data_IF_491867048780
#
_entry.id   IF_491867048780
#
_cell.length_a   1.000
_cell.length_b   1.000
_cell.length_c   1.000
_cell.angle_alpha   90.00
_cell.angle_beta   90.00
_cell.angle_gamma   90.00
#
_symmetry.space_group_name_H-M   'P 1'
#
loop_
_entity.id
_entity.type
_entity.pdbx_description
1 polymer ?
#
# COMPACT_ATOMS: atom_id res chain seq x y z
N UNK A 1 4.54 -16.74 -2.86
CA UNK A 1 4.33 -16.17 -1.79
C UNK A 1 2.89 -16.53 -1.82
N UNK A 2 2.15 -17.44 -0.20
CA UNK A 2 0.71 -17.07 -0.41
C UNK A 2 0.22 -16.55 0.78
N UNK A 3 -1.32 -15.96 0.93
CA UNK A 3 -1.73 -15.34 1.58
C UNK A 3 -1.30 -15.52 3.46
N UNK A 4 -1.47 -16.44 3.72
CA UNK A 4 -0.65 -16.60 4.91
C UNK A 4 0.50 -16.80 5.23
N UNK A 5 1.55 -16.90 4.28
CA UNK A 5 3.02 -16.71 4.84
C UNK A 5 3.14 -15.14 4.31
N UNK A 6 2.36 -14.13 3.84
CA UNK A 6 2.06 -12.92 3.81
C UNK A 6 1.46 -12.48 5.38
N UNK A 7 0.42 -12.49 6.29
CA UNK A 7 0.30 -12.73 7.23
C UNK A 7 1.30 -12.82 8.18
N UNK A 8 1.79 -14.05 8.31
CA UNK A 8 2.97 -14.53 9.41
C UNK A 8 4.46 -13.27 9.34
N UNK A 9 4.49 -13.11 8.26
CA UNK A 9 5.37 -12.09 7.84
C UNK A 9 5.38 -10.84 8.48
N UNK A 10 4.58 -10.15 8.74
CA UNK A 10 4.20 -9.33 10.21
C UNK A 10 4.01 -9.76 11.51
N UNK A 11 3.88 -11.15 11.70
CA UNK A 11 4.02 -11.48 13.10
C UNK A 11 4.90 -10.36 13.82
N UNK A 12 4.57 -10.32 14.78
CA UNK A 12 6.15 -9.85 16.09
C UNK A 12 5.96 -8.57 15.81
N UNK A 13 5.56 -7.52 14.45
CA UNK A 13 5.84 -6.33 14.44
C UNK A 13 4.81 -5.33 15.11
N UNK A 14 5.13 -4.51 15.86
CA UNK A 14 4.11 -3.75 16.53
C UNK A 14 3.06 -2.82 16.30
N UNK A 15 3.07 -1.78 14.98
CA UNK A 15 2.55 -1.64 14.02
C UNK A 15 3.13 -0.98 12.84
N UNK A 16 2.60 -1.91 11.92
CA UNK A 16 3.10 -1.82 10.57
C UNK A 16 2.38 -0.58 9.91
N UNK A 17 3.64 0.28 9.32
CA UNK A 17 2.66 1.02 7.87
C UNK A 17 3.11 0.33 6.88
N UNK A 18 1.60 0.79 5.94
CA UNK A 18 1.65 0.33 4.62
C UNK A 18 1.61 1.10 3.58
N UNK A 19 1.91 1.27 2.39
CA UNK A 19 1.87 2.74 1.42
C UNK A 19 1.01 1.97 1.11
N UNK A 20 -0.22 2.77 0.60
CA UNK A 20 -1.74 2.18 0.00
C UNK A 20 -2.31 2.95 -1.22
N UNK A 21 -1.71 2.54 -2.50
CA UNK A 21 -1.70 3.27 -3.59
C UNK A 21 -2.94 2.83 -4.07
N UNK A 22 -3.72 2.13 -3.50
CA UNK A 22 -5.23 1.82 -4.47
C UNK A 22 -5.40 0.63 -5.46
N UNK A 23 -3.78 0.28 -5.51
CA UNK A 23 -4.13 -0.78 -6.12
C UNK A 23 -4.38 -2.47 -5.46
N UNK A 24 -4.70 -3.62 -5.98
CA UNK A 24 -4.84 -4.85 -5.39
C UNK A 24 -3.67 -5.18 -4.90
N UNK A 25 -2.58 -5.01 -5.28
CA UNK A 25 -1.13 -5.43 -4.83
C UNK A 25 -1.41 -4.63 -2.97
N UNK A 26 -0.98 -3.61 -3.05
CA UNK A 26 -1.10 -2.59 -1.84
C UNK A 26 -2.59 -2.91 -0.81
N UNK A 27 -3.44 -3.25 -1.29
CA UNK A 27 -4.48 -3.42 -0.24
C UNK A 27 -4.41 -5.30 0.19
N UNK A 28 -3.43 -6.07 -0.51
CA UNK A 28 -3.53 -7.27 -0.25
C UNK A 28 -2.55 -7.39 1.36
N UNK A 29 -1.59 -6.20 0.82
CA UNK A 29 -0.72 -5.70 2.01
C UNK A 29 -1.40 -5.35 3.15
N UNK A 30 -1.96 -4.10 2.93
CA UNK A 30 -2.62 -3.85 3.95
C UNK A 30 -3.59 -4.80 4.49
N UNK A 31 -4.27 -5.45 3.70
CA UNK A 31 -4.95 -6.72 4.47
C UNK A 31 -4.45 -7.34 5.67
N UNK A 32 -3.41 -7.89 5.18
CA UNK A 32 -2.10 -9.19 5.44
C UNK A 32 -1.67 -8.14 6.47
N UNK A 33 -1.66 -7.37 6.42
CA UNK A 33 -0.66 -6.38 7.87
C UNK A 33 -2.10 -6.10 9.05
N UNK A 34 -2.88 -5.51 8.93
CA UNK A 34 -4.20 -4.93 9.26
C UNK A 34 -4.67 -6.71 9.93
N UNK A 35 -4.47 -8.06 9.51
CA UNK A 35 -4.79 -9.10 10.39
C UNK A 35 -3.35 -9.27 11.10
N UNK A 36 -2.62 -9.14 10.62
CA UNK A 36 -1.84 -9.91 11.95
C UNK A 36 -1.38 -9.26 12.90
N UNK A 37 -1.74 -7.75 12.94
CA UNK A 37 -1.02 -6.44 13.61
C UNK A 37 -2.74 -5.25 13.69
N UNK A 38 -3.41 -5.04 14.64
CA UNK A 38 -4.73 -4.54 14.75
C UNK A 38 -4.25 -3.15 15.30
N UNK A 39 -2.97 -2.87 15.01
CA UNK A 39 -2.56 -1.33 14.82
C UNK A 39 -1.66 -1.06 13.93
N UNK A 40 -2.38 -2.12 12.95
CA UNK A 40 -1.46 -1.70 11.20
C UNK A 40 -2.01 -0.11 10.80
N UNK A 41 -1.05 0.61 10.16
CA UNK A 41 -1.75 1.59 9.48
C UNK A 41 -1.52 1.62 8.26
N UNK A 42 -2.33 1.64 7.78
CA UNK A 42 -2.48 2.23 5.64
C UNK A 42 -2.36 3.69 5.43
N UNK A 43 -1.36 3.76 4.39
CA UNK A 43 -1.31 5.51 4.50
C UNK A 43 -1.18 5.64 2.76
N UNK A 44 -2.49 6.53 2.40
CA UNK A 44 -2.40 6.97 0.89
C UNK A 44 -1.79 8.40 0.79
N UNK A 45 -0.55 8.37 0.48
CA UNK A 45 -0.24 9.46 0.44
C UNK A 45 -1.10 10.96 -1.27
N UNK A 46 -1.80 11.84 -0.97
CA UNK A 46 -2.05 12.49 -2.00
C UNK A 46 -0.79 13.54 -2.13
N UNK A 47 -0.40 12.78 -3.35
CA UNK A 47 0.72 13.46 -4.30
C UNK A 47 -0.20 13.60 -5.98
N UNK A 48 -0.15 14.76 -6.17
CA UNK A 48 -0.52 14.82 -7.49
C UNK A 48 0.54 14.56 -8.29
N UNK A 49 0.37 13.29 -8.97
CA UNK A 49 1.06 12.24 -9.73
C UNK A 49 1.40 12.70 -11.29
N UNK A 50 1.04 13.98 -11.45
CA UNK A 50 1.16 14.55 -12.97
C UNK A 50 1.54 16.15 -12.93
N UNK A 51 2.84 16.37 -13.12
CA UNK A 51 3.09 17.59 -13.36
C UNK A 51 2.45 18.20 -15.05
N UNK A 52 2.11 19.25 -15.15
CA UNK A 52 0.83 19.72 -16.39
C UNK A 52 1.54 19.36 -17.48
N UNK A 53 3.32 19.24 -17.76
CA UNK A 53 4.13 18.86 -18.59
C UNK A 53 4.13 17.62 -19.34
N UNK A 54 3.39 16.26 -18.46
CA UNK A 54 3.39 15.32 -18.94
C UNK A 54 1.98 14.82 -19.51
N UNK A 55 0.85 15.72 -19.02
CA UNK A 55 -0.29 15.94 -19.97
C UNK A 55 -0.28 16.41 -21.47
N UNK A 56 0.70 17.22 -21.82
CA UNK A 56 0.86 18.40 -23.33
C UNK A 56 1.94 17.45 -23.86
N UNK A 57 2.92 16.62 -22.99
CA UNK A 57 3.31 15.53 -24.26
C UNK A 57 2.44 14.13 -24.86
N UNK A 58 1.44 14.37 -24.23
CA UNK A 58 0.40 12.88 -24.70
C UNK A 58 -0.49 13.35 -25.42
N UNK A 59 -0.39 14.58 -26.01
CA UNK A 59 -1.67 15.61 -26.55
C UNK A 59 -0.60 16.00 -28.12
N UNK A 60 0.16 15.15 -27.97
CA UNK A 60 1.00 15.06 -29.90
C UNK A 60 0.25 13.70 -30.65
#
# INVERSE_FOLDING_TARGET
MTADALVSWFEGRARPLVALSGGVDSALVAYAAHRAAPRAVAVTADYQALPREDLEAARR
#
